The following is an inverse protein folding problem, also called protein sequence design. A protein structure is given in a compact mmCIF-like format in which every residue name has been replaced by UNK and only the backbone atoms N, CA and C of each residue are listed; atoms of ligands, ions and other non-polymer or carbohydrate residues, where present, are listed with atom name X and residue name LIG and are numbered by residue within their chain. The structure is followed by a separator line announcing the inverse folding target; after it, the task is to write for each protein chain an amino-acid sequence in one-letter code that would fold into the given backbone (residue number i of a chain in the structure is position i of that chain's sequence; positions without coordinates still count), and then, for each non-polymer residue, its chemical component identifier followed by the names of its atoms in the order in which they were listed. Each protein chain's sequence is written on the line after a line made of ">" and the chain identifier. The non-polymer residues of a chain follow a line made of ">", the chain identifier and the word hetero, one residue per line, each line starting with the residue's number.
data_IF_836352722168
#
_entry.id   IF_836352722168
#
_cell.length_a   1.000
_cell.length_b   1.000
_cell.length_c   1.000
_cell.angle_alpha   90.00
_cell.angle_beta   90.00
_cell.angle_gamma   90.00
#
_symmetry.space_group_name_H-M   'P 1'
#
loop_
_entity.id
_entity.type
_entity.pdbx_description
1 polymer ?
#
# COMPACT_ATOMS: atom_id res chain seq x y z
N UNK A 1 4.27 6.80 -15.10
CA UNK A 1 3.56 6.01 -14.84
C UNK A 1 2.51 5.93 -13.95
N UNK A 2 1.94 5.29 -14.13
CA UNK A 2 0.98 5.36 -12.52
C UNK A 2 0.48 3.62 -12.39
N UNK A 3 1.03 3.39 -11.44
CA UNK A 3 0.81 1.93 -10.30
C UNK A 3 0.26 1.26 -10.96
N UNK A 4 -1.47 1.98 -11.02
CA UNK A 4 -2.53 1.14 -11.19
C UNK A 4 -2.97 0.68 -12.43
N UNK A 5 -2.00 1.30 -13.39
CA UNK A 5 -1.95 0.45 -15.12
C UNK A 5 -0.96 -0.73 -15.00
N UNK A 6 -0.14 -0.45 -13.67
CA UNK A 6 0.65 -2.18 -13.98
C UNK A 6 0.08 -3.37 -12.56
N UNK A 7 -0.50 -3.07 -11.89
CA UNK A 7 -1.07 -3.46 -10.92
C UNK A 7 -2.41 -3.63 -10.46
N UNK A 8 -3.21 -4.73 -10.04
CA UNK A 8 -4.62 -4.32 -9.27
C UNK A 8 -4.08 -4.41 -7.46
N UNK A 9 -4.73 -3.85 -6.81
CA UNK A 9 -4.81 -3.35 -5.32
C UNK A 9 -6.09 -4.08 -4.23
N UNK A 10 -4.84 -5.12 -3.06
CA UNK A 10 -5.70 -5.17 -2.03
C UNK A 10 -5.28 -4.52 -0.62
N UNK A 11 -6.51 -4.00 0.10
CA UNK A 11 -6.45 -3.56 1.71
C UNK A 11 -6.72 -4.82 2.65
N UNK A 12 -6.04 -4.81 3.59
CA UNK A 12 -6.45 -5.63 4.87
C UNK A 12 -5.55 -5.01 5.88
N UNK A 13 -6.75 -5.27 7.11
CA UNK A 13 -6.59 -4.63 8.10
C UNK A 13 -6.25 -5.34 9.90
N UNK A 14 -5.25 -5.50 10.56
CA UNK A 14 -5.35 -6.23 11.34
C UNK A 14 -4.79 -5.49 12.59
N UNK A 15 -5.74 -5.15 13.72
CA UNK A 15 -5.93 -4.42 15.20
C UNK A 15 -5.43 -3.32 14.51
N UNK A 16 -4.43 -2.62 14.68
CA UNK A 16 -3.83 -1.20 14.03
C UNK A 16 -2.99 -1.06 12.91
N UNK A 17 -2.27 -2.33 12.23
CA UNK A 17 -1.72 -2.69 11.19
C UNK A 17 -2.82 -2.21 9.94
N UNK A 18 -2.52 -1.60 8.93
CA UNK A 18 -2.59 -1.64 7.62
C UNK A 18 -1.86 -2.78 6.55
N UNK A 19 -2.35 -3.52 6.17
CA UNK A 19 -1.87 -4.82 4.99
C UNK A 19 -2.08 -3.91 3.40
N UNK A 20 -1.64 -3.21 2.79
CA UNK A 20 -1.49 -2.80 1.47
C UNK A 20 -0.58 -3.45 0.43
N UNK A 21 -1.70 -4.56 -0.38
CA UNK A 21 -1.06 -4.91 -1.10
C UNK A 21 -1.06 -4.92 -2.70
N UNK A 22 -0.11 -4.93 -3.12
CA UNK A 22 0.34 -4.92 -5.20
C UNK A 22 0.36 -5.82 -5.49
N UNK A 23 -0.68 -6.31 -6.56
CA UNK A 23 -0.13 -7.56 -7.47
C UNK A 23 -0.14 -6.86 -9.09
N UNK A 24 1.12 -7.24 -9.74
CA UNK A 24 1.28 -6.98 -10.89
C UNK A 24 0.76 -7.65 -12.05
N UNK A 25 0.31 -7.02 -13.02
CA UNK A 25 -0.41 -7.46 -13.85
C UNK A 25 0.27 -8.74 -14.51
N UNK A 26 1.71 -8.49 -14.72
CA UNK A 26 2.65 -9.15 -15.47
C UNK A 26 4.24 -9.50 -15.03
N UNK A 27 4.75 -9.68 -15.38
CA UNK A 27 6.08 -10.09 -14.79
C UNK A 27 7.57 -9.00 -15.34
N UNK A 28 7.12 -8.07 -16.23
CA UNK A 28 7.46 -6.83 -16.34
C UNK A 28 7.20 -5.87 -16.03
N UNK A 29 5.67 -5.63 -15.58
CA UNK A 29 5.13 -4.55 -14.48
C UNK A 29 5.59 -5.03 -12.95
N UNK A 30 5.56 -5.74 -12.68
CA UNK A 30 6.55 -6.74 -11.38
C UNK A 30 7.68 -5.80 -11.42
N UNK A 31 8.11 -6.37 -12.09
CA UNK A 31 10.18 -5.99 -12.10
C UNK A 31 10.34 -4.29 -12.05
N UNK A 32 9.21 -3.82 -13.23
CA UNK A 32 8.95 -2.43 -13.02
C UNK A 32 8.91 -1.70 -11.66
N UNK A 33 8.03 -2.14 -10.90
CA UNK A 33 7.29 -1.92 -9.54
C UNK A 33 8.11 -1.88 -8.29
N UNK A 34 8.96 -3.62 -8.43
CA UNK A 34 9.74 -3.79 -7.61
C UNK A 34 11.55 -2.86 -7.22
N UNK A 35 11.69 -2.19 -9.05
CA UNK A 35 12.28 -1.49 -8.82
C UNK A 35 12.50 -0.02 -8.31
N UNK A 36 11.31 0.42 -8.77
CA UNK A 36 10.86 1.95 -8.43
C UNK A 36 9.88 2.14 -7.10
N UNK A 37 8.62 1.32 -6.92
CA UNK A 37 8.12 1.33 -5.78
C UNK A 37 8.99 0.90 -4.68
N UNK A 38 9.67 1.53 -3.80
CA UNK A 38 10.76 1.06 -3.07
C UNK A 38 9.67 1.56 -1.49
N UNK A 39 10.27 1.11 -0.47
CA UNK A 39 10.19 1.37 1.18
C UNK A 39 9.73 2.44 1.35
N UNK A 40 10.66 3.62 0.77
CA UNK A 40 10.88 4.58 0.89
C UNK A 40 9.91 5.83 0.25
N UNK A 41 9.42 5.19 -0.67
CA UNK A 41 8.56 6.12 -1.89
C UNK A 41 7.43 5.59 -1.67
N UNK A 42 6.73 4.41 -0.81
CA UNK A 42 5.51 3.86 -0.73
C UNK A 42 5.29 5.03 1.09
N UNK A 43 6.30 4.56 1.21
CA UNK A 43 6.41 5.45 3.02
C UNK A 43 5.86 7.37 2.83
N UNK A 44 6.60 7.80 1.79
CA UNK A 44 6.45 9.17 1.58
C UNK A 44 5.08 9.63 0.81
N UNK A 45 4.50 8.06 0.43
CA UNK A 45 3.12 8.67 -0.08
C UNK A 45 2.02 8.58 0.49
N UNK A 46 2.52 7.34 1.76
CA UNK A 46 1.63 7.02 2.96
C UNK A 46 1.48 7.83 3.78
N UNK A 47 2.34 8.89 4.16
CA UNK A 47 2.29 9.29 5.69
C UNK A 47 1.81 10.54 5.15
N UNK A 48 1.23 10.97 3.90
CA UNK A 48 0.17 12.42 3.95
C UNK A 48 -1.22 12.15 4.29
N UNK A 49 -1.60 10.97 4.42
CA UNK A 49 -3.07 10.20 5.03
C UNK A 49 -2.91 9.68 6.08
N UNK A 50 -1.68 9.07 6.29
CA UNK A 50 -1.88 8.20 7.48
C UNK A 50 -0.51 8.29 8.03
N UNK A 51 -1.11 7.79 9.59
CA UNK A 51 0.40 7.35 10.24
C UNK A 51 1.13 6.22 10.00
N UNK A 52 2.11 6.05 10.69
CA UNK A 52 2.28 4.77 10.91
C UNK A 52 3.93 4.62 9.94
N UNK A 53 4.68 3.18 10.05
CA UNK A 53 5.79 3.09 9.44
C UNK A 53 5.45 1.67 8.07
N UNK A 54 5.48 2.66 7.60
CA UNK A 54 5.53 1.22 6.18
C UNK A 54 6.67 0.62 6.18
N UNK A 55 6.75 -1.00 5.62
CA UNK A 55 7.54 -1.89 5.69
C UNK A 55 7.08 -2.57 4.43
N UNK A 56 7.79 -2.68 3.70
CA UNK A 56 7.81 -3.65 1.84
C UNK A 56 8.47 -4.51 1.87
N UNK A 57 7.58 -6.07 1.76
CA UNK A 57 7.82 -7.40 1.36
C UNK A 57 7.71 -7.69 0.12
N UNK A 58 8.51 -7.60 -0.88
CA UNK A 58 8.19 -8.52 -2.08
C UNK A 58 8.09 -9.83 -2.10
N UNK A 59 7.32 -10.38 -2.77
CA UNK A 59 6.63 -11.72 -3.33
C UNK A 59 6.88 -12.10 -4.34
N UNK A 60 7.88 -12.43 -4.79
CA UNK A 60 8.28 -12.13 -6.69
C UNK A 60 7.36 -13.68 -7.16
N UNK A 61 7.22 -14.94 -6.47
CA UNK A 61 6.12 -15.87 -7.00
C UNK A 61 4.58 -15.38 -7.32
N UNK A 62 4.13 -14.53 -7.00
CA UNK A 62 2.82 -13.97 -6.74
C UNK A 62 2.89 -12.52 -7.44
N UNK A 63 4.22 -11.98 -7.93
CA UNK A 63 4.31 -10.97 -8.96
C UNK A 63 3.82 -9.42 -8.00
N UNK A 64 3.68 -9.95 -6.71
CA UNK A 64 3.03 -8.97 -5.34
C UNK A 64 4.48 -8.15 -4.67
N UNK A 65 4.04 -6.80 -4.63
CA UNK A 65 4.41 -5.89 -3.27
C UNK A 65 3.34 -5.94 -2.54
N UNK A 66 3.84 -6.12 -1.27
CA UNK A 66 3.15 -6.01 0.13
C UNK A 66 3.66 -4.61 1.35
N UNK A 67 2.98 -4.03 1.67
CA UNK A 67 3.06 -2.77 2.03
C UNK A 67 2.37 -2.74 3.84
N UNK A 68 3.19 -3.38 4.76
CA UNK A 68 2.40 -3.82 6.05
C UNK A 68 2.59 -2.25 6.84
N UNK A 69 1.85 -1.47 7.60
CA UNK A 69 1.31 0.13 7.85
C UNK A 69 1.27 -0.03 9.35
N UNK A 70 1.92 -0.22 10.19
CA UNK A 70 2.41 -0.83 11.49
C UNK A 70 1.75 0.77 12.49
N UNK A 71 0.88 1.05 13.40
CA UNK A 71 0.53 2.24 13.63
C UNK A 71 -0.78 3.03 13.07
N UNK A 72 -1.05 2.72 11.65
CA UNK A 72 -1.66 3.62 10.47
C UNK A 72 -3.21 3.69 11.14
N UNK A 73 -4.00 2.47 12.04
CA UNK A 73 -4.96 2.64 12.37
C UNK A 73 -5.18 2.86 14.11
N UNK A 74 -4.70 4.09 14.91
CA UNK A 74 -4.87 3.76 16.38
C UNK A 74 -5.99 3.54 17.19
N UNK A 75 -5.68 2.03 17.90
CA UNK A 75 -7.15 1.84 17.86
C UNK A 75 -7.77 0.44 17.63
N UNK A 76 -7.37 0.61 15.97
CA UNK A 76 -8.09 -0.10 15.15
C UNK A 76 -9.28 0.73 14.34
N UNK A 77 -9.74 -0.24 13.34
CA UNK A 77 -10.91 0.33 12.57
C UNK A 77 -11.66 0.71 13.26
N UNK A 78 -12.41 0.53 13.99
CA UNK A 78 -13.62 1.03 15.32
C UNK A 78 -12.96 2.31 16.17
N UNK A 79 -11.93 2.51 16.38
CA UNK A 79 -11.33 3.44 17.37
C UNK A 79 -10.49 4.31 16.48
N UNK A 80 -10.21 4.35 15.09
CA UNK A 80 -9.69 5.54 14.42
C UNK A 80 -10.44 6.63 15.01
N UNK A 81 -9.84 8.02 14.64
CA UNK A 81 -10.45 9.13 14.46
C UNK A 81 -10.75 9.60 13.02
N UNK A 82 -9.75 8.57 12.04
CA UNK A 82 -9.72 9.18 10.20
C UNK A 82 -11.03 9.29 10.16
N UNK A 83 -11.50 10.28 9.46
CA UNK A 83 -12.90 10.47 8.65
C UNK A 83 -13.00 9.61 7.51
N UNK A 84 -14.00 8.99 7.50
CA UNK A 84 -14.89 7.89 6.56
C UNK A 84 -14.63 6.33 7.34
N UNK A 85 -16.05 5.98 7.79
CA UNK A 85 -15.88 4.27 7.93
C UNK A 85 -15.39 3.90 7.05
N UNK A 86 -14.54 2.55 7.19
CA UNK A 86 -13.73 1.71 6.76
C UNK A 86 -12.76 2.37 5.67
N UNK A 87 -12.61 3.65 5.79
CA UNK A 87 -11.48 4.20 4.62
C UNK A 87 -10.29 3.40 4.71
N UNK A 88 -9.82 2.52 5.31
CA UNK A 88 -8.60 1.56 5.38
C UNK A 88 -8.92 0.55 4.38
N UNK A 89 -10.01 0.33 3.45
CA UNK A 89 -10.50 -0.01 2.42
C UNK A 89 -9.87 0.46 1.33
N UNK A 90 -10.15 1.69 1.09
CA UNK A 90 -9.84 2.70 0.05
C UNK A 90 -8.18 3.09 -0.07
N UNK A 91 -7.47 2.97 1.88
CA UNK A 91 -6.28 3.20 1.03
C UNK A 91 -5.16 2.69 0.30
N UNK A 92 -5.67 1.73 -0.16
CA UNK A 92 -5.16 0.86 -1.47
C UNK A 92 -4.68 2.06 -2.21
N UNK A 93 -5.44 3.04 -2.48
CA UNK A 93 -5.60 3.99 -3.85
C UNK A 93 -4.32 4.82 -3.84
N UNK A 94 -4.16 5.14 -2.15
CA UNK A 94 -2.81 5.90 -2.23
C UNK A 94 -1.73 4.96 -3.10
N UNK A 95 -1.56 4.54 -3.20
CA UNK A 95 -0.47 3.35 -3.84
C UNK A 95 -1.06 3.53 -5.66
N UNK A 96 -2.23 3.12 -5.66
CA UNK A 96 -2.60 2.52 -7.26
C UNK A 96 -2.86 3.96 -8.02
N UNK A 97 -2.70 5.29 -7.22
CA UNK A 97 -2.95 6.51 -7.93
C UNK A 97 -1.31 7.06 -8.20
N UNK A 98 -0.55 6.37 -7.36
CA UNK A 98 0.90 7.28 -7.47
C UNK A 98 1.51 6.78 -8.72
N UNK A 99 1.95 8.16 -9.48
CA UNK A 99 3.29 8.68 -10.76
C UNK A 99 4.48 8.01 -9.87
N UNK A 100 5.31 6.94 -10.91
CA UNK A 100 6.39 7.20 -10.76
C UNK A 100 6.85 7.13 -11.89
N UNK A 101 8.34 7.65 -12.35
CA UNK A 101 8.99 7.73 -13.32
C UNK A 101 9.70 6.46 -13.66
#
# INVERSE_FOLDING_TARGET
>A
MRVGSLAIGRSGDKGGTLDLTLVALDDAGYRWLESRLTEAVAQAALARVMPGQAKRYAVPGLRALKFVVSGALPGGVYATLHAGLHWQKAAIWVLLDLELD
#
